data_IF_996488568295
#
_entry.id   IF_996488568295
#
_cell.length_a   1.000
_cell.length_b   1.000
_cell.length_c   1.000
_cell.angle_alpha   90.00
_cell.angle_beta   90.00
_cell.angle_gamma   90.00
#
_symmetry.space_group_name_H-M   'P 1'
#
loop_
_entity.id
_entity.type
_entity.pdbx_description
1 polymer ?
#
# COMPACT_ATOMS: atom_id res chain seq x y z
N UNK A 1 22.83 6.18 16.22
CA UNK A 1 21.96 5.19 15.29
C UNK A 1 20.71 5.45 14.72
N UNK A 2 20.60 6.22 13.33
CA UNK A 2 18.84 6.45 13.06
C UNK A 2 18.19 5.63 12.50
N UNK A 3 16.72 5.21 13.51
CA UNK A 3 16.26 3.93 12.76
C UNK A 3 15.74 4.23 11.55
N UNK A 4 15.74 2.77 10.82
CA UNK A 4 15.79 3.27 9.45
C UNK A 4 13.56 2.75 9.45
N UNK A 5 13.28 4.30 8.39
CA UNK A 5 11.93 4.40 8.99
C UNK A 5 11.15 3.22 8.14
N UNK A 6 12.05 2.55 7.80
CA UNK A 6 10.98 0.93 6.63
C UNK A 6 11.29 -0.38 7.66
N UNK A 7 12.03 -0.52 8.92
CA UNK A 7 11.92 -1.40 9.88
C UNK A 7 11.19 -1.13 11.26
N UNK A 8 10.21 -0.88 10.95
CA UNK A 8 9.20 -1.32 12.28
C UNK A 8 7.74 -2.20 11.49
N UNK A 9 8.00 -3.43 11.47
CA UNK A 9 6.68 -4.11 11.16
C UNK A 9 6.34 -4.08 12.48
N UNK A 10 4.97 -3.22 12.92
CA UNK A 10 4.12 -3.26 14.32
C UNK A 10 3.33 -4.58 14.32
N UNK A 11 3.66 -5.88 14.85
CA UNK A 11 2.16 -6.83 14.56
C UNK A 11 1.66 -6.52 15.49
N UNK A 12 0.63 -5.98 14.63
CA UNK A 12 -1.17 -5.77 15.24
C UNK A 12 -1.80 -6.81 15.33
N UNK A 13 -2.42 -6.75 17.12
CA UNK A 13 -2.63 -7.72 17.51
C UNK A 13 -4.00 -7.62 17.43
N UNK A 14 -5.30 -9.30 17.22
CA UNK A 14 -6.38 -8.85 16.51
C UNK A 14 -7.28 -7.88 17.19
N UNK A 15 -7.02 -7.02 18.38
CA UNK A 15 -7.68 -5.69 18.64
C UNK A 15 -7.49 -4.00 18.05
N UNK A 16 -5.96 -4.18 17.90
CA UNK A 16 -5.87 -2.77 16.87
C UNK A 16 -6.89 -2.37 16.08
N UNK A 17 -7.21 -1.17 15.95
CA UNK A 17 -7.98 -0.75 14.74
C UNK A 17 -6.57 -0.15 13.47
N UNK A 18 -6.52 -1.30 12.55
CA UNK A 18 -5.53 -1.29 11.81
C UNK A 18 -5.35 -0.02 11.28
N UNK A 19 -4.75 1.15 11.46
CA UNK A 19 -4.10 2.31 10.73
C UNK A 19 -3.80 1.91 9.58
N UNK A 20 -3.99 2.99 8.29
CA UNK A 20 -4.11 2.78 7.16
C UNK A 20 -2.14 2.88 7.23
N UNK A 21 -1.96 1.63 6.19
CA UNK A 21 -0.34 1.42 5.95
C UNK A 21 -0.03 1.99 4.07
N UNK A 22 1.47 1.86 4.29
CA UNK A 22 2.08 1.89 3.39
C UNK A 22 3.09 0.98 3.44
N UNK A 23 3.35 -0.38 2.09
CA UNK A 23 4.46 -0.75 2.61
C UNK A 23 5.40 -1.24 0.91
N UNK A 24 6.62 -0.92 1.17
CA UNK A 24 7.63 -1.01 0.13
C UNK A 24 7.55 -2.93 0.55
N UNK A 25 7.46 -4.15 -0.10
CA UNK A 25 7.76 -4.63 -0.46
C UNK A 25 8.96 -4.81 -1.40
N UNK A 26 10.50 -4.67 -1.51
CA UNK A 26 11.22 -4.39 -2.87
C UNK A 26 10.88 -3.68 -4.11
N UNK A 27 9.98 -4.53 -4.75
CA UNK A 27 9.50 -4.01 -6.25
C UNK A 27 8.04 -3.34 -5.95
N UNK A 28 7.51 -3.86 -4.73
CA UNK A 28 5.92 -3.51 -5.14
C UNK A 28 5.45 -2.85 -3.88
N UNK A 29 4.58 -1.87 -3.84
CA UNK A 29 3.84 -0.87 -3.20
C UNK A 29 2.34 -1.99 -3.13
N UNK A 30 2.76 -1.64 -1.25
CA UNK A 30 1.52 -2.30 -0.58
C UNK A 30 0.11 -1.39 0.11
N UNK A 31 -0.51 -0.95 0.01
CA UNK A 31 -1.58 0.06 0.20
C UNK A 31 -2.74 -0.32 1.06
N UNK A 32 -2.81 -0.33 2.54
CA UNK A 32 -3.78 -0.97 3.15
C UNK A 32 -4.79 0.19 3.42
N UNK A 33 -6.40 0.32 3.54
CA UNK A 33 -6.93 1.14 4.27
C UNK A 33 -8.17 1.27 3.62
N UNK A 34 -9.04 1.94 4.49
CA UNK A 34 -10.87 2.65 3.41
C UNK A 34 -10.22 3.56 2.28
N UNK A 35 -10.89 3.29 0.87
CA UNK A 35 -10.48 3.17 0.32
C UNK A 35 -9.54 3.41 -1.07
N UNK A 36 -8.29 3.03 -0.38
CA UNK A 36 -7.22 2.44 -1.01
C UNK A 36 -6.93 2.63 -2.27
N UNK A 37 -8.11 1.43 -3.21
CA UNK A 37 -8.41 0.95 -4.28
C UNK A 37 -8.40 2.60 -5.43
N UNK A 38 -8.96 3.85 -5.05
CA UNK A 38 -9.12 4.91 -5.50
C UNK A 38 -7.72 5.81 -5.39
N UNK A 39 -6.42 5.50 -4.70
CA UNK A 39 -5.27 6.25 -5.23
C UNK A 39 -4.37 5.38 -6.30
N UNK A 40 -5.27 4.07 -6.67
CA UNK A 40 -4.59 3.28 -8.06
C UNK A 40 -4.23 3.77 -9.02
N UNK A 41 -4.93 4.83 -9.37
CA UNK A 41 -4.45 5.42 -10.94
C UNK A 41 -2.88 6.47 -10.77
N UNK A 42 -3.17 7.04 -9.52
CA UNK A 42 -2.21 8.12 -9.12
C UNK A 42 -0.58 7.33 -8.79
N UNK A 43 -0.76 6.26 -8.56
CA UNK A 43 0.24 5.62 -8.02
C UNK A 43 0.67 4.70 -9.56
N UNK A 44 -0.16 4.19 -10.27
CA UNK A 44 0.80 3.76 -11.20
C UNK A 44 1.02 4.76 -12.50
N UNK A 45 0.34 6.14 -12.20
CA UNK A 45 1.15 7.23 -13.22
C UNK A 45 2.49 8.03 -12.26
N UNK A 46 2.58 7.84 -11.00
CA UNK A 46 4.20 7.85 -10.80
C UNK A 46 5.00 6.67 -10.88
N UNK A 47 4.35 5.76 -11.29
CA UNK A 47 5.73 4.73 -11.78
C UNK A 47 5.67 4.46 -13.68
N UNK A 48 5.03 5.72 -14.33
CA UNK A 48 4.67 5.59 -15.44
C UNK A 48 4.13 4.90 -16.22
N UNK A 49 3.11 4.56 -15.71
CA UNK A 49 1.68 3.52 -16.53
C UNK A 49 0.78 4.85 -17.22
N UNK A 50 0.88 4.75 -18.30
CA UNK A 50 -0.67 6.09 -18.72
C UNK A 50 -1.75 5.24 -18.28
N UNK A 51 -2.43 4.00 -18.02
CA UNK A 51 -3.80 3.63 -17.89
C UNK A 51 -3.24 2.02 -17.49
N UNK A 52 -4.63 1.40 -16.83
CA UNK A 52 -4.47 0.24 -16.35
C UNK A 52 -5.83 -1.07 -16.71
N UNK A 53 -6.14 -1.96 -16.97
CA UNK A 53 -7.67 -2.40 -17.24
C UNK A 53 -7.90 -3.22 -15.35
N UNK A 54 -9.16 -2.81 -14.83
CA UNK A 54 -9.32 -3.86 -14.05
C UNK A 54 -10.11 -4.96 -14.63
N UNK A 55 -8.79 -5.97 -13.84
CA UNK A 55 -9.90 -7.45 -13.80
C UNK A 55 -10.85 -7.29 -12.89
N UNK A 56 -11.88 -7.66 -12.77
CA UNK A 56 -12.79 -8.52 -11.49
C UNK A 56 -13.54 -10.01 -11.71
N UNK A 57 -14.42 -10.24 -11.11
CA UNK A 57 -15.02 -11.66 -11.06
C UNK A 57 -15.96 -11.05 -11.20
N UNK A 58 -17.12 -12.29 -11.53
CA UNK A 58 -18.84 -12.15 -11.16
C UNK A 58 -18.81 -12.41 -10.07
#
# INVERSE_FOLDING_TARGET
MATDPNTDIVLATAGDEIEDFTWHDAERLIRFGPGALADAPALLAERGFDGYVLLTTE
#
